data_IF_152219456667
#
_entry.id   IF_152219456667
#
_cell.length_a   1.000
_cell.length_b   1.000
_cell.length_c   1.000
_cell.angle_alpha   90.00
_cell.angle_beta   90.00
_cell.angle_gamma   90.00
#
_symmetry.space_group_name_H-M   'P 1'
#
loop_
_entity.id
_entity.type
_entity.pdbx_description
1 polymer ?
#
# COMPACT_ATOMS: atom_id res chain seq x y z
N UNK A 1 34.45 -26.85 17.64
CA UNK A 1 33.75 -27.08 16.04
C UNK A 1 32.63 -26.20 16.96
N UNK A 2 32.62 -25.16 16.61
CA UNK A 2 30.85 -24.23 16.12
C UNK A 2 29.90 -24.94 15.05
N UNK A 3 28.81 -25.29 15.42
CA UNK A 3 27.76 -25.89 14.25
C UNK A 3 27.68 -23.99 13.79
N UNK A 4 28.21 -24.50 12.69
CA UNK A 4 27.38 -22.95 11.51
C UNK A 4 25.98 -22.94 11.31
N UNK A 5 25.22 -22.00 12.71
CA UNK A 5 23.94 -21.63 12.54
C UNK A 5 23.48 -21.70 10.94
N UNK A 6 22.75 -22.55 10.64
CA UNK A 6 22.25 -22.63 9.13
C UNK A 6 21.10 -21.22 8.77
N UNK A 7 21.80 -20.57 7.62
CA UNK A 7 20.76 -19.00 7.43
C UNK A 7 19.33 -18.97 7.94
N UNK A 8 19.10 -18.18 8.38
CA UNK A 8 17.42 -18.16 8.74
C UNK A 8 16.65 -17.60 7.86
N UNK A 9 15.45 -18.62 7.41
CA UNK A 9 14.96 -18.38 6.01
C UNK A 9 13.56 -18.07 6.18
N UNK A 10 12.63 -17.52 5.88
CA UNK A 10 11.76 -17.25 6.06
C UNK A 10 11.11 -18.88 5.32
N UNK A 11 9.92 -19.61 6.51
CA UNK A 11 9.01 -20.83 6.45
C UNK A 11 8.43 -20.57 4.97
N UNK A 12 8.56 -21.43 3.77
CA UNK A 12 8.29 -21.55 2.70
C UNK A 12 6.69 -21.85 2.24
N UNK A 13 5.67 -22.00 3.27
CA UNK A 13 4.28 -21.90 3.90
C UNK A 13 3.78 -20.89 3.85
N UNK A 14 4.62 -19.54 4.57
CA UNK A 14 4.08 -18.38 4.56
C UNK A 14 4.14 -17.99 3.69
N UNK A 15 4.61 -17.76 2.46
CA UNK A 15 5.31 -17.51 1.18
C UNK A 15 4.13 -17.74 0.14
N UNK A 16 3.47 -16.10 -0.38
CA UNK A 16 2.62 -16.70 -2.06
C UNK A 16 1.04 -16.69 -0.98
N UNK A 17 0.27 -16.59 -2.18
CA UNK A 17 -1.32 -16.71 -1.77
C UNK A 17 -1.43 -18.25 -1.19
N UNK A 18 -2.52 -18.39 -0.81
CA UNK A 18 -3.14 -19.85 -0.13
C UNK A 18 -2.94 -20.94 -0.85
N UNK A 19 -2.81 -21.75 -1.14
CA UNK A 19 -2.97 -23.34 -1.99
C UNK A 19 -4.18 -23.35 -2.22
N UNK A 20 -4.87 -23.97 -3.62
CA UNK A 20 -6.26 -24.48 -3.95
C UNK A 20 -6.76 -24.93 -3.07
N UNK A 21 -7.83 -24.58 -2.83
CA UNK A 21 -8.60 -25.53 -2.26
C UNK A 21 -8.59 -24.50 -0.38
N UNK A 22 -7.62 -24.15 0.15
CA UNK A 22 -7.94 -23.30 1.14
C UNK A 22 -8.53 -21.46 1.15
N UNK A 23 -8.75 -21.42 2.05
CA UNK A 23 -9.40 -20.39 2.49
C UNK A 23 -8.65 -19.10 1.90
N UNK A 24 -8.38 -18.27 1.21
CA UNK A 24 -8.10 -16.99 0.57
C UNK A 24 -8.68 -15.60 1.75
N UNK A 25 -8.03 -15.39 2.21
CA UNK A 25 -7.73 -13.83 3.02
C UNK A 25 -8.62 -12.36 2.64
N UNK A 26 -7.52 -12.48 1.43
CA UNK A 26 -7.58 -11.25 0.12
C UNK A 26 -8.90 -11.30 -0.44
N UNK A 27 -9.15 -12.67 -1.14
CA UNK A 27 -10.51 -12.97 -1.44
C UNK A 27 -11.80 -13.00 -1.10
N UNK A 28 -11.58 -13.01 0.46
CA UNK A 28 -12.95 -13.09 1.31
C UNK A 28 -12.79 -11.68 1.72
N UNK A 29 -11.85 -10.55 1.98
CA UNK A 29 -12.04 -9.65 1.86
C UNK A 29 -12.56 -8.37 1.27
N UNK A 30 -12.12 -8.89 -0.77
CA UNK A 30 -12.73 -8.68 -1.48
C UNK A 30 -14.25 -8.60 -1.59
N UNK A 31 -14.77 -9.83 -1.50
CA UNK A 31 -15.91 -10.27 -1.96
C UNK A 31 -16.77 -9.60 -0.49
N UNK A 32 -16.57 -9.86 0.75
CA UNK A 32 -17.13 -8.83 2.11
C UNK A 32 -17.26 -7.67 1.57
N UNK A 33 -15.91 -6.85 1.03
CA UNK A 33 -16.19 -5.34 0.64
C UNK A 33 -17.31 -5.10 -0.18
N UNK A 34 -17.38 -5.56 -1.36
CA UNK A 34 -18.35 -5.44 -2.29
C UNK A 34 -20.07 -5.86 -1.62
N UNK A 35 -19.76 -6.99 -0.88
CA UNK A 35 -21.04 -6.70 -0.43
C UNK A 35 -21.59 -6.13 0.31
N UNK A 36 -20.48 -5.33 1.06
CA UNK A 36 -21.18 -4.66 2.01
C UNK A 36 -21.39 -3.09 1.23
N UNK A 37 -20.44 -2.92 0.57
CA UNK A 37 -20.74 -1.65 -0.21
C UNK A 37 -22.17 -1.67 -1.22
N UNK A 38 -22.63 -3.20 -1.77
CA UNK A 38 -23.88 -3.16 -2.60
C UNK A 38 -25.13 -2.99 -1.28
N UNK A 39 -24.93 -4.13 -0.02
CA UNK A 39 -25.68 -3.84 1.37
C UNK A 39 -26.44 -2.46 1.68
N UNK A 40 -24.82 -1.64 1.91
CA UNK A 40 -25.14 -0.22 1.91
C UNK A 40 -25.70 0.53 1.45
N UNK A 41 -25.50 0.64 0.05
CA UNK A 41 -26.69 1.05 -0.96
C UNK A 41 -28.08 0.79 -0.49
N UNK A 42 -28.19 -0.51 -0.87
CA UNK A 42 -29.18 -1.03 -0.80
C UNK A 42 -30.16 -1.11 0.67
N UNK A 43 -29.58 -0.91 1.95
CA UNK A 43 -29.85 -0.22 2.95
C UNK A 43 -30.00 0.79 3.12
N UNK A 44 -29.38 1.93 2.24
CA UNK A 44 -29.78 3.33 2.42
C UNK A 44 -31.17 3.52 1.20
N UNK A 45 -30.77 3.12 -0.29
CA UNK A 45 -32.27 3.44 -0.56
C UNK A 45 -33.22 3.02 -0.80
N UNK A 46 -33.21 1.33 -0.27
CA UNK A 46 -34.34 0.91 0.03
C UNK A 46 -34.93 0.45 1.60
N UNK A 47 -34.08 0.46 2.15
CA UNK A 47 -34.71 -0.10 3.47
C UNK A 47 -34.89 1.48 4.62
N UNK A 48 -34.19 2.39 4.17
CA UNK A 48 -34.10 4.05 4.27
C UNK A 48 -33.48 4.18 5.81
N UNK A 49 -32.26 3.43 5.21
CA UNK A 49 -31.60 3.42 6.85
C UNK A 49 -31.06 4.76 7.02
N UNK A 50 -30.32 5.56 8.09
CA UNK A 50 -29.65 6.20 8.15
C UNK A 50 -28.38 6.90 7.91
N UNK A 51 -27.95 7.77 7.32
CA UNK A 51 -26.98 7.43 6.42
C UNK A 51 -25.59 7.47 7.36
N UNK A 52 -25.42 7.63 8.42
CA UNK A 52 -24.34 7.20 9.35
C UNK A 52 -23.75 5.74 8.98
N UNK A 53 -25.01 5.10 8.84
CA UNK A 53 -25.07 3.58 8.94
C UNK A 53 -24.33 3.53 7.31
N UNK A 54 -24.31 3.69 6.60
CA UNK A 54 -24.24 4.02 4.83
C UNK A 54 -22.68 4.39 5.03
N UNK A 55 -22.35 5.36 5.78
CA UNK A 55 -21.18 5.77 5.67
C UNK A 55 -20.04 5.14 6.60
N UNK A 56 -20.39 4.30 8.15
CA UNK A 56 -19.51 3.49 8.22
C UNK A 56 -19.57 2.34 7.77
N UNK A 57 -20.42 1.39 7.29
CA UNK A 57 -20.29 1.01 5.91
C UNK A 57 -19.44 0.74 5.28
N UNK A 58 -19.52 1.77 4.16
CA UNK A 58 -18.53 2.22 3.29
C UNK A 58 -16.93 2.02 3.42
N UNK A 59 -17.35 3.21 4.57
CA UNK A 59 -15.67 3.22 5.82
C UNK A 59 -15.03 2.04 5.55
N UNK A 60 -15.48 0.55 6.10
CA UNK A 60 -15.01 -0.11 6.25
C UNK A 60 -14.88 -1.35 4.99
N UNK A 61 -15.44 -1.20 4.04
CA UNK A 61 -15.71 -1.43 2.55
C UNK A 61 -14.38 -1.26 1.84
N UNK A 62 -14.12 0.57 2.07
CA UNK A 62 -12.86 1.07 1.24
C UNK A 62 -11.60 0.66 2.15
N UNK A 63 -11.89 0.50 3.65
CA UNK A 63 -10.54 0.20 4.10
C UNK A 63 -9.76 -1.05 3.87
N UNK A 64 -11.23 -2.32 3.68
CA UNK A 64 -10.08 -3.82 3.39
C UNK A 64 -10.13 -3.76 2.28
N UNK A 65 -10.17 -3.04 0.99
CA UNK A 65 -9.98 -2.90 -0.48
C UNK A 65 -8.53 -2.19 -0.19
N UNK A 66 -8.25 -1.27 0.94
CA UNK A 66 -6.19 -0.83 0.93
C UNK A 66 -5.66 -2.04 1.23
N UNK A 67 -6.17 -2.88 1.49
CA UNK A 67 -4.93 -3.87 1.82
C UNK A 67 -4.91 -5.16 1.16
N UNK A 68 -5.97 -5.08 0.00
CA UNK A 68 -6.18 -5.84 -1.07
C UNK A 68 -5.35 -5.44 -2.10
N UNK A 69 -5.72 -4.56 -2.31
CA UNK A 69 -4.79 -3.69 -3.92
C UNK A 69 -3.70 -4.02 -3.77
N UNK A 70 -3.23 -4.03 -2.22
CA UNK A 70 -1.57 -3.88 -1.86
C UNK A 70 -0.99 -5.33 -2.03
N UNK A 71 -1.79 -6.14 -1.81
CA UNK A 71 -1.00 -7.51 -1.47
C UNK A 71 -1.45 -8.52 -2.99
N UNK A 72 -2.45 -7.41 -3.95
CA UNK A 72 -2.50 -7.71 -5.15
C UNK A 72 -1.58 -6.91 -6.14
N UNK A 73 -0.79 -5.74 -5.89
CA UNK A 73 0.10 -5.26 -6.62
C UNK A 73 1.94 -6.13 -6.55
N UNK A 74 1.84 -6.79 -5.33
CA UNK A 74 3.09 -7.44 -5.30
C UNK A 74 2.87 -9.19 -6.03
N UNK A 75 1.43 -10.00 -6.58
CA UNK A 75 1.17 -10.83 -6.74
C UNK A 75 0.63 -11.82 -6.11
N UNK A 76 0.38 -11.58 -4.65
CA UNK A 76 0.27 -12.11 -3.71
C UNK A 76 -1.29 -12.25 -3.32
N UNK A 77 -2.08 -11.86 -3.76
CA UNK A 77 -3.68 -11.82 -2.93
C UNK A 77 -4.46 -13.18 -4.15
N UNK A 78 -3.74 -13.75 -4.63
CA UNK A 78 -3.96 -14.90 -5.08
C UNK A 78 -3.00 -15.15 -6.41
N UNK A 79 -3.12 -16.88 -6.19
CA UNK A 79 -1.78 -17.59 -7.22
C UNK A 79 -2.73 -17.46 -8.38
N UNK A 80 -3.45 -17.45 -9.20
CA UNK A 80 -4.19 -17.51 -10.31
C UNK A 80 -3.82 -15.87 -10.47
N UNK A 81 -3.21 -15.49 -11.79
CA UNK A 81 -2.77 -14.01 -12.20
C UNK A 81 -4.20 -13.23 -12.25
N UNK A 82 -5.20 -14.23 -13.42
CA UNK A 82 -6.23 -13.57 -13.48
C UNK A 82 -7.16 -12.96 -12.34
N UNK A 83 -7.11 -13.49 -11.58
CA UNK A 83 -7.92 -13.55 -10.42
C UNK A 83 -7.01 -12.21 -9.16
N UNK A 84 -5.63 -12.20 -9.52
CA UNK A 84 -4.82 -11.48 -8.45
C UNK A 84 -5.43 -9.95 -9.11
N UNK A 85 -5.12 -10.16 -11.06
CA UNK A 85 -5.65 -8.52 -11.84
C UNK A 85 -7.01 -8.00 -11.25
N UNK A 86 -8.13 -9.19 -11.44
CA UNK A 86 -9.54 -8.79 -10.88
C UNK A 86 -9.21 -8.31 -9.53
N UNK A 87 -8.87 -8.97 -8.32
CA UNK A 87 -8.88 -8.30 -7.24
C UNK A 87 -8.40 -6.87 -7.13
N UNK A 88 -7.21 -6.86 -7.95
CA UNK A 88 -6.31 -5.44 -7.88
C UNK A 88 -7.49 -4.39 -8.41
N UNK A 89 -7.52 -4.39 -9.86
CA UNK A 89 -8.62 -3.58 -10.55
C UNK A 89 -10.14 -3.43 -9.58
N UNK A 90 -10.56 -4.10 -9.36
CA UNK A 90 -11.76 -4.18 -8.35
C UNK A 90 -11.95 -2.93 -6.88
N UNK A 91 -10.48 -3.66 -6.33
CA UNK A 91 -10.17 -2.99 -5.53
C UNK A 91 -9.76 -1.07 -5.69
N UNK A 92 -9.21 -1.07 -6.87
CA UNK A 92 -8.36 0.31 -7.33
C UNK A 92 -9.96 0.84 -7.88
N UNK A 93 -10.91 0.56 -8.68
CA UNK A 93 -12.35 1.07 -8.62
C UNK A 93 -12.87 1.75 -7.37
N UNK A 94 -12.39 0.73 -6.36
CA UNK A 94 -13.51 1.54 -5.17
C UNK A 94 -12.94 2.34 -4.63
N UNK A 95 -11.31 2.73 -4.92
CA UNK A 95 -10.54 3.53 -4.30
C UNK A 95 -10.74 4.60 -5.38
N UNK A 96 -11.37 4.96 -6.19
CA UNK A 96 -11.01 5.67 -7.19
C UNK A 96 -9.95 5.98 -7.80
N UNK A 97 -9.07 4.44 -7.59
CA UNK A 97 -7.82 4.63 -8.29
C UNK A 97 -7.22 3.61 -9.23
N UNK A 98 -6.03 4.19 -9.76
CA UNK A 98 -5.90 3.15 -10.66
C UNK A 98 -4.75 2.30 -10.60
N UNK A 99 -4.70 0.57 -10.75
CA UNK A 99 -4.39 0.08 -10.57
C UNK A 99 -2.87 -0.38 -11.28
N UNK A 100 -2.62 0.16 -12.24
CA UNK A 100 -1.53 0.16 -13.06
C UNK A 100 -0.40 1.20 -12.16
N UNK A 101 -1.47 2.56 -11.69
CA UNK A 101 -0.39 3.90 -11.27
C UNK A 101 0.08 3.31 -9.86
N UNK A 102 -1.15 2.47 -8.83
CA UNK A 102 -0.75 2.06 -7.63
C UNK A 102 0.69 1.44 -7.70
N UNK A 103 0.23 0.01 -8.66
CA UNK A 103 1.42 -1.08 -8.71
C UNK A 103 3.01 -0.40 -8.87
N UNK A 104 3.09 0.67 -10.45
CA UNK A 104 4.04 0.84 -10.82
C UNK A 104 5.30 1.82 -9.79
N UNK A 105 3.89 2.57 -9.12
CA UNK A 105 4.19 3.99 -7.98
C UNK A 105 4.97 2.79 -6.56
N UNK A 106 4.25 2.28 -6.56
CA UNK A 106 4.62 1.20 -5.05
C UNK A 106 5.74 0.46 -5.28
N UNK A 107 6.20 0.21 -6.79
CA UNK A 107 7.51 -0.56 -6.99
C UNK A 107 8.27 0.24 -6.97
N UNK A 108 8.44 1.80 -7.15
CA UNK A 108 9.27 2.64 -7.48
C UNK A 108 9.48 2.86 -6.10
N UNK A 109 8.84 2.73 -4.97
CA UNK A 109 8.96 3.10 -3.17
C UNK A 109 9.77 2.31 -2.57
N UNK A 110 9.32 0.53 -3.06
CA UNK A 110 9.98 -0.25 -3.01
C UNK A 110 11.67 -0.42 -3.33
N UNK A 111 12.15 0.37 -4.32
CA UNK A 111 13.10 0.22 -5.12
C UNK A 111 14.20 1.58 -4.52
N UNK A 112 13.38 2.46 -4.10
CA UNK A 112 13.71 4.05 -3.60
C UNK A 112 13.84 4.58 -1.85
N UNK A 113 13.14 3.50 -1.30
CA UNK A 113 12.73 3.76 0.15
C UNK A 113 13.47 4.80 0.63
N UNK A 114 12.76 5.75 1.52
CA UNK A 114 12.85 7.00 1.96
C UNK A 114 14.23 8.03 1.06
N UNK A 115 14.65 7.49 -0.45
CA UNK A 115 14.90 8.33 -1.40
C UNK A 115 13.61 9.76 -1.62
N UNK A 116 14.55 11.07 -1.47
CA UNK A 116 13.86 12.34 -1.32
C UNK A 116 13.63 12.65 -2.76
N UNK A 117 13.93 12.52 -3.50
CA UNK A 117 14.25 12.87 -4.83
C UNK A 117 13.12 11.31 -5.95
N UNK A 118 13.44 9.89 -5.35
CA UNK A 118 12.65 9.62 -6.66
C UNK A 118 11.81 8.45 -5.49
N UNK A 119 11.73 8.41 -4.65
CA UNK A 119 10.49 7.78 -4.10
C UNK A 119 9.20 8.35 -3.34
N UNK A 120 8.29 8.16 -4.81
CA UNK A 120 6.85 8.83 -4.57
C UNK A 120 6.70 9.14 -3.07
N UNK A 121 6.74 7.94 -2.13
CA UNK A 121 5.83 8.11 -0.70
C UNK A 121 6.43 8.85 0.05
N UNK A 122 7.92 8.86 0.20
CA UNK A 122 8.49 10.00 0.68
C UNK A 122 7.87 11.28 0.33
N UNK A 123 7.82 11.40 -0.64
CA UNK A 123 7.03 13.14 -1.18
C UNK A 123 6.13 13.01 -0.88
N UNK A 124 4.64 12.15 -0.68
CA UNK A 124 3.59 11.95 -0.47
C UNK A 124 3.58 12.08 1.33
N UNK A 125 4.17 11.32 1.81
CA UNK A 125 4.26 11.77 3.46
C UNK A 125 4.67 13.28 3.70
N UNK A 126 5.88 13.71 3.29
CA UNK A 126 7.13 14.43 4.29
C UNK A 126 6.72 16.43 3.44
N UNK A 127 5.68 16.18 2.53
CA UNK A 127 5.49 17.45 1.73
C UNK A 127 3.93 18.53 1.65
N UNK A 128 4.08 18.50 3.45
CA UNK A 128 3.19 19.33 4.20
C UNK A 128 1.98 18.54 5.45
N UNK A 129 1.03 19.34 5.41
CA UNK A 129 0.85 18.97 7.35
C UNK A 129 0.16 17.60 6.50
N UNK A 130 -0.04 16.49 7.62
CA UNK A 130 -0.35 14.98 7.38
C UNK A 130 -1.75 14.81 7.79
N UNK A 131 -2.90 15.64 8.09
CA UNK A 131 -4.09 16.01 7.75
C UNK A 131 -4.55 16.11 6.36
N UNK A 132 -3.15 16.16 5.59
CA UNK A 132 -3.91 16.49 3.78
C UNK A 132 -3.44 15.14 3.17
N UNK A 133 -2.47 14.25 3.83
CA UNK A 133 -1.88 12.92 3.02
C UNK A 133 -2.46 12.28 2.11
N UNK A 134 -3.69 12.26 2.47
CA UNK A 134 -4.87 11.92 1.50
C UNK A 134 -4.98 12.69 0.28
N UNK A 135 -4.94 13.73 -0.12
CA UNK A 135 -5.17 14.37 -0.93
C UNK A 135 -3.79 14.55 -2.28
N UNK A 136 -2.28 14.36 -1.04
CA UNK A 136 -1.48 14.27 -1.75
C UNK A 136 -1.23 12.83 -2.84
N UNK A 137 -2.02 11.66 -2.50
CA UNK A 137 -1.70 10.34 -3.29
C UNK A 137 -2.41 10.86 -4.56
N UNK A 138 -2.58 11.64 -4.35
CA UNK A 138 -3.14 12.55 -6.23
C UNK A 138 -1.48 12.50 -7.15
N UNK A 139 -0.38 13.20 -6.06
CA UNK A 139 1.13 13.50 -6.79
C UNK A 139 1.71 11.58 -7.28
N UNK A 140 0.41 10.40 -7.13
CA UNK A 140 1.34 9.19 -7.66
C UNK A 140 1.00 9.44 -9.18
N UNK A 141 -0.24 9.58 -9.70
CA UNK A 141 -0.53 9.56 -11.04
C UNK A 141 0.55 10.64 -11.59
N UNK A 142 0.54 12.09 -11.09
CA UNK A 142 1.77 12.51 -11.52
C UNK A 142 2.99 12.44 -11.75
N UNK A 143 3.42 11.67 -10.17
CA UNK A 143 4.93 10.62 -10.80
C UNK A 143 4.92 9.65 -11.39
N UNK A 144 3.72 8.79 -12.05
CA UNK A 144 3.27 7.65 -12.94
C UNK A 144 3.60 8.45 -14.38
N UNK A 145 3.23 9.71 -14.74
CA UNK A 145 3.74 10.31 -15.81
C UNK A 145 4.42 10.60 -16.36
N UNK A 146 5.34 11.83 -15.37
CA UNK A 146 6.40 12.46 -15.00
C UNK A 146 7.67 11.25 -15.37
N UNK A 147 7.43 10.00 -14.98
CA UNK A 147 8.70 9.20 -14.88
C UNK A 147 8.53 7.84 -15.95
N UNK A 148 7.28 8.66 -16.84
CA UNK A 148 6.80 7.36 -17.88
C UNK A 148 7.02 5.36 -17.51
N UNK A 149 6.22 5.71 -16.30
CA UNK A 149 5.93 4.51 -15.85
C UNK A 149 5.54 3.22 -16.50
N UNK A 150 4.22 3.52 -17.21
CA UNK A 150 3.55 2.46 -17.87
C UNK A 150 3.86 1.66 -18.51
N UNK A 151 4.00 0.52 -18.84
CA UNK A 151 4.02 -0.42 -20.32
C UNK A 151 2.63 -0.11 -20.69
N UNK A 152 2.86 -1.16 -22.75
CA UNK A 152 1.96 -0.51 -23.38
C UNK A 152 0.54 -0.81 -23.06
N UNK A 153 0.25 -1.14 -22.46
CA UNK A 153 -1.48 -2.00 -22.00
C UNK A 153 -1.66 -1.18 -20.89
N UNK A 154 -1.05 -0.67 -19.78
CA UNK A 154 -1.32 -0.04 -18.36
C UNK A 154 -1.86 1.21 -18.76
N UNK A 155 -1.39 2.03 -19.85
CA UNK A 155 -1.75 3.28 -19.87
C UNK A 155 -3.32 3.02 -20.64
N UNK A 156 -3.83 1.92 -21.24
CA UNK A 156 -5.36 1.64 -21.42
C UNK A 156 -6.07 1.44 -20.25
N UNK A 157 -5.37 0.66 -19.41
CA UNK A 157 -5.95 0.11 -18.38
C UNK A 157 -6.31 1.42 -17.76
N UNK A 158 -5.03 2.01 -17.26
CA UNK A 158 -5.55 3.57 -16.81
C UNK A 158 -6.92 4.67 -17.58
N UNK A 159 -6.97 4.43 -18.42
CA UNK A 159 -7.70 4.87 -19.55
C UNK A 159 -9.06 4.54 -19.10
N UNK A 160 -9.41 3.46 -19.32
CA UNK A 160 -10.62 3.09 -18.81
C UNK A 160 -10.86 2.76 -17.24
N UNK A 161 -9.78 2.98 -16.26
CA UNK A 161 -10.35 3.01 -15.10
C UNK A 161 -10.46 4.13 -14.75
N UNK A 162 -10.80 5.60 -15.40
CA UNK A 162 -10.37 6.71 -15.61
C UNK A 162 -12.42 6.83 -16.03
N UNK A 163 -12.09 6.45 -17.49
CA UNK A 163 -13.21 6.40 -17.90
C UNK A 163 -14.66 6.08 -17.24
N UNK A 164 -14.22 5.13 -16.83
CA UNK A 164 -15.24 4.28 -16.23
C UNK A 164 -15.65 5.09 -14.51
N UNK A 165 -14.76 6.13 -13.89
CA UNK A 165 -14.72 6.34 -12.73
C UNK A 165 -15.96 7.54 -13.70
N UNK A 166 -15.45 8.05 -14.21
CA UNK A 166 -16.75 9.39 -15.12
C UNK A 166 -17.60 9.60 -14.95
N UNK A 167 -18.44 8.08 -15.87
CA UNK A 167 -19.27 7.40 -16.49
C UNK A 167 -20.04 7.14 -15.28
N UNK A 168 -19.51 7.00 -13.91
CA UNK A 168 -20.19 6.58 -12.80
C UNK A 168 -20.83 7.67 -11.98
N UNK A 169 -19.89 8.68 -12.14
CA UNK A 169 -20.56 10.20 -11.77
C UNK A 169 -21.30 11.06 -12.83
N UNK A 170 -21.27 10.64 -13.98
CA UNK A 170 -22.25 10.94 -14.77
C UNK A 170 -23.50 10.40 -14.56
N UNK A 171 -23.69 9.32 -14.80
CA UNK A 171 -24.59 7.85 -14.41
C UNK A 171 -25.57 8.26 -12.45
N UNK A 172 -24.42 8.93 -12.04
CA UNK A 172 -25.14 9.22 -10.44
C UNK A 172 -25.97 10.83 -10.54
N UNK A 173 -25.19 11.15 -10.88
CA UNK A 173 -25.77 12.45 -11.57
C UNK A 173 -27.18 12.86 -12.25
N UNK A 174 -27.42 11.74 -13.72
CA UNK A 174 -28.35 11.48 -14.28
C UNK A 174 -29.31 10.84 -13.36
N UNK A 175 -28.72 9.91 -12.85
CA UNK A 175 -30.43 8.99 -11.86
C UNK A 175 -30.34 9.98 -10.45
N UNK A 176 -29.99 10.37 -9.97
CA UNK A 176 -29.92 11.27 -8.63
C UNK A 176 -29.47 10.95 -7.66
N UNK A 177 -28.27 9.97 -7.70
CA UNK A 177 -27.81 9.37 -6.30
C UNK A 177 -26.41 9.84 -6.24
N UNK A 178 -26.49 10.97 -7.49
CA UNK A 178 -24.92 11.69 -6.71
C UNK A 178 -24.47 12.10 -5.60
N UNK A 179 -25.44 12.41 -4.47
CA UNK A 179 -25.44 13.26 -3.68
C UNK A 179 -25.09 11.67 -2.02
N UNK A 180 -25.43 10.62 -2.61
CA UNK A 180 -25.04 9.50 -1.75
C UNK A 180 -23.67 9.18 -2.50
N UNK A 181 -22.69 9.48 -3.64
CA UNK A 181 -21.30 9.24 -3.88
C UNK A 181 -20.97 10.02 -2.94
N UNK A 182 -21.02 11.19 -3.36
CA UNK A 182 -19.97 12.51 -2.03
C UNK A 182 -20.02 11.74 -0.86
N UNK A 183 -21.04 11.65 0.01
CA UNK A 183 -21.12 11.40 1.41
C UNK A 183 -20.84 10.49 1.79
N UNK A 184 -21.58 9.19 0.89
CA UNK A 184 -21.42 8.15 1.70
C UNK A 184 -20.53 7.13 0.76
N UNK A 185 -19.86 7.63 -0.42
CA UNK A 185 -18.26 7.05 -0.69
C UNK A 185 -17.15 8.20 -0.63
N UNK A 186 -17.12 9.23 -1.09
CA UNK A 186 -15.88 10.34 -1.15
C UNK A 186 -15.52 10.42 0.57
N UNK A 187 -16.58 10.87 0.73
CA UNK A 187 -15.94 11.36 2.19
C UNK A 187 -15.78 10.50 2.88
N UNK A 188 -15.77 8.95 3.19
CA UNK A 188 -15.16 7.44 4.04
C UNK A 188 -14.19 7.62 2.63
N UNK A 189 -14.27 7.51 1.96
CA UNK A 189 -12.38 7.61 0.91
C UNK A 189 -11.56 8.55 1.41
N UNK A 190 -11.98 9.84 1.79
CA UNK A 190 -11.43 10.93 2.01
C UNK A 190 -10.72 10.31 3.36
N UNK A 191 -11.16 9.67 4.94
CA UNK A 191 -10.66 9.53 5.58
C UNK A 191 -9.97 8.04 5.43
N UNK A 192 -10.72 7.56 4.96
CA UNK A 192 -10.13 5.92 4.63
C UNK A 192 -8.41 6.00 3.88
N UNK A 193 -8.31 7.27 3.49
CA UNK A 193 -7.15 7.62 2.31
C UNK A 193 -5.56 8.21 3.90
N UNK A 194 -6.54 8.77 4.64
CA UNK A 194 -5.99 10.04 5.68
C UNK A 194 -5.46 8.09 6.36
N UNK A 195 -6.10 7.21 6.69
CA UNK A 195 -5.84 5.85 7.47
C UNK A 195 -4.75 5.01 6.63
N UNK A 196 -4.77 4.90 5.25
CA UNK A 196 -3.80 4.51 4.88
C UNK A 196 -2.76 5.12 4.73
N UNK A 197 -2.42 6.43 4.20
CA UNK A 197 -1.19 7.16 4.40
C UNK A 197 -0.76 7.39 5.32
N UNK A 198 -1.37 7.52 6.70
CA UNK A 198 -0.48 7.16 8.15
C UNK A 198 0.11 5.87 8.46
N UNK A 199 -0.52 4.92 8.29
CA UNK A 199 -0.24 3.83 8.97
C UNK A 199 0.37 2.89 7.38
N UNK A 200 0.46 3.20 6.19
CA UNK A 200 1.02 2.34 5.45
C UNK A 200 2.25 3.49 5.18
N UNK A 201 2.71 4.68 5.14
CA UNK A 201 3.40 5.21 4.60
C UNK A 201 4.15 6.46 5.62
N UNK A 202 3.33 6.66 6.45
CA UNK A 202 3.94 8.14 7.36
C UNK A 202 4.64 7.03 8.21
N UNK A 203 3.80 6.16 9.29
CA UNK A 203 4.61 5.83 10.43
C UNK A 203 5.41 4.66 10.54
N UNK A 204 5.39 3.67 9.34
CA UNK A 204 6.21 2.74 8.89
C UNK A 204 7.74 3.42 8.75
N UNK A 205 7.78 4.33 7.85
CA UNK A 205 9.04 4.98 7.36
C UNK A 205 9.67 6.22 7.98
N UNK A 206 8.79 6.73 8.95
CA UNK A 206 9.34 8.04 10.10
C UNK A 206 10.65 7.53 10.79
N UNK A 207 11.42 8.27 10.78
CA UNK A 207 12.03 9.80 10.10
C UNK A 207 12.59 9.66 8.89
N UNK A 208 12.42 9.14 8.17
CA UNK A 208 12.34 9.12 6.31
C UNK A 208 14.12 9.32 5.79
N UNK A 209 14.76 8.95 7.03
CA UNK A 209 16.08 9.00 6.34
C UNK A 209 17.05 7.83 6.10
N UNK A 210 16.51 6.61 6.57
CA UNK A 210 17.15 5.51 6.65
C UNK A 210 17.04 4.44 5.63
N UNK A 211 17.99 4.71 4.41
CA UNK A 211 17.84 3.64 3.43
C UNK A 211 18.61 2.27 3.56
N UNK A 212 18.98 1.87 4.58
CA UNK A 212 19.61 0.42 4.84
C UNK A 212 18.06 -0.46 4.84
N UNK A 213 18.10 -2.20 3.89
CA UNK A 213 17.35 -2.80 4.42
C UNK A 213 16.43 -3.03 5.37
N UNK A 214 16.97 -3.16 6.54
CA UNK A 214 17.19 -3.32 7.69
C UNK A 214 16.26 -2.48 8.67
N UNK A 215 16.29 -1.44 8.22
CA UNK A 215 16.45 0.46 9.27
C UNK A 215 15.29 1.19 8.46
N UNK A 216 14.85 0.89 6.95
CA UNK A 216 14.05 1.92 5.94
C UNK A 216 12.64 1.90 6.46
N UNK A 217 12.16 0.88 7.62
CA UNK A 217 10.87 0.98 7.58
C UNK A 217 11.74 0.02 9.21
N UNK A 218 9.42 -0.16 9.75
CA UNK A 218 9.63 -0.34 11.10
C UNK A 218 8.63 -1.44 11.07
N UNK A 219 8.60 -2.85 12.67
CA UNK A 219 7.49 -3.07 12.92
C UNK A 219 7.18 -2.14 14.34
N UNK A 220 5.65 -2.51 15.10
CA UNK A 220 5.04 -2.66 15.82
C UNK A 220 4.32 -3.61 16.63
N UNK A 221 5.09 -4.36 17.41
CA UNK A 221 4.02 -5.75 16.77
C UNK A 221 2.91 -5.31 17.68
N UNK A 222 1.65 -6.27 17.45
CA UNK A 222 0.27 -6.24 17.89
C UNK A 222 -0.34 -6.69 16.91
N UNK A 223 -0.99 -7.54 18.10
CA UNK A 223 -2.39 -8.69 17.26
C UNK A 223 -3.68 -8.21 16.61
N UNK A 224 -3.97 -6.98 17.47
CA UNK A 224 -4.95 -6.29 17.11
C UNK A 224 -4.72 -5.31 15.78
N UNK A 225 -3.28 -4.62 16.03
CA UNK A 225 -3.36 -3.87 14.79
C UNK A 225 -2.96 -4.14 13.92
N UNK A 226 -2.64 -5.66 13.48
CA UNK A 226 -2.48 -6.55 12.25
C UNK A 226 -3.76 -6.54 11.71
N UNK A 227 -4.93 -6.94 12.46
CA UNK A 227 -6.12 -7.13 11.86
C UNK A 227 -6.50 -5.80 11.44
N UNK A 228 -6.82 -4.52 12.14
CA UNK A 228 -7.37 -3.62 11.97
C UNK A 228 -6.75 -2.78 10.78
N UNK A 229 -5.38 -2.70 10.70
CA UNK A 229 -4.45 -2.24 9.93
C UNK A 229 -4.12 -2.99 8.70
N UNK A 230 -4.69 -4.20 8.19
CA UNK A 230 -4.66 -5.08 7.50
C UNK A 230 -2.87 -5.45 7.52
N UNK A 231 -2.16 -5.66 8.16
CA UNK A 231 -0.74 -6.09 8.49
C UNK A 231 0.43 -4.85 8.62
N UNK A 232 0.07 -3.69 8.15
CA UNK A 232 1.13 -2.59 8.02
C UNK A 232 1.24 -2.25 9.61
N UNK A 233 1.48 -2.38 10.60
CA UNK A 233 2.30 -2.95 11.62
C UNK A 233 3.53 -3.99 11.76
N UNK A 234 3.64 -4.38 10.80
CA UNK A 234 4.47 -5.02 10.36
C UNK A 234 4.98 -4.87 8.90
N UNK A 235 5.48 -3.51 8.52
CA UNK A 235 5.40 -3.09 7.59
C UNK A 235 6.89 -3.27 7.20
N UNK A 236 8.19 -3.36 8.37
CA UNK A 236 9.26 -4.02 7.43
C UNK A 236 9.27 -4.99 6.86
N UNK A 237 8.94 -6.14 7.65
CA UNK A 237 8.57 -7.37 6.98
C UNK A 237 7.93 -7.54 5.54
N UNK A 238 7.11 -6.95 5.02
CA UNK A 238 6.71 -6.64 3.50
C UNK A 238 7.84 -5.82 2.97
N UNK A 239 8.72 -5.32 3.75
CA UNK A 239 9.56 -4.67 2.80
C UNK A 239 11.09 -5.66 2.68
N UNK A 240 11.06 -6.35 3.58
CA UNK A 240 11.86 -7.37 3.67
C UNK A 240 11.93 -8.43 2.30
N UNK A 241 10.52 -8.73 2.69
CA UNK A 241 9.77 -9.99 1.57
C UNK A 241 8.45 -9.96 1.39
N UNK A 242 8.25 -9.13 0.24
CA UNK A 242 7.06 -8.70 -0.04
C UNK A 242 6.35 -9.41 -0.88
N UNK A 243 7.01 -10.39 -1.72
CA UNK A 243 6.45 -11.79 -1.35
C UNK A 243 5.22 -12.73 -0.22
N UNK A 244 5.42 -12.47 0.43
CA UNK A 244 4.67 -12.62 1.86
C UNK A 244 3.41 -11.52 1.90
N UNK A 245 2.26 -12.33 1.84
CA UNK A 245 0.75 -11.64 1.94
C UNK A 245 0.55 -11.52 3.54
N UNK A 246 -0.18 -9.95 3.64
CA UNK A 246 -0.36 -9.55 4.87
C UNK A 246 -0.79 -10.43 6.24
N UNK A 247 -1.30 -11.19 6.19
CA UNK A 247 -1.88 -12.02 6.80
C UNK A 247 -0.92 -13.31 7.59
N UNK A 248 0.12 -13.16 7.03
CA UNK A 248 1.14 -14.11 7.29
C UNK A 248 2.46 -13.38 7.76
N UNK A 249 2.30 -11.96 8.10
CA UNK A 249 3.41 -10.83 8.18
C UNK A 249 4.07 -11.08 10.00
N UNK A 250 2.80 -11.95 10.95
CA UNK A 250 3.02 -12.00 12.09
C UNK A 250 3.85 -13.05 12.40
N UNK A 251 3.39 -14.15 11.63
CA UNK A 251 3.89 -15.75 11.61
C UNK A 251 5.46 -15.45 11.03
N UNK A 252 5.78 -14.31 9.98
CA UNK A 252 7.30 -14.29 9.64
C UNK A 252 8.27 -13.93 10.59
N UNK A 253 7.25 -12.18 11.08
CA UNK A 253 7.88 -11.67 12.77
C UNK A 253 8.53 -12.10 13.45
N UNK A 254 7.64 -13.24 13.80
CA UNK A 254 8.07 -14.16 15.09
C UNK A 254 9.40 -15.20 14.09
N UNK A 255 9.24 -15.92 13.24
CA UNK A 255 9.96 -16.60 13.06
C UNK A 255 11.38 -15.88 12.65
N UNK A 256 11.27 -14.98 11.88
CA UNK A 256 12.32 -14.30 12.08
C UNK A 256 12.93 -13.47 12.75
N UNK A 257 12.37 -13.49 13.95
CA UNK A 257 12.85 -12.08 15.40
C UNK A 257 14.15 -12.24 15.70
N UNK A 258 14.79 -13.37 15.49
CA UNK A 258 15.90 -13.38 16.01
C UNK A 258 17.43 -12.77 14.90
N UNK A 259 16.97 -12.56 13.50
CA UNK A 259 17.68 -11.91 12.65
C UNK A 259 17.27 -10.79 12.83
N UNK A 260 16.18 -10.02 12.94
CA UNK A 260 16.08 -8.96 12.81
C UNK A 260 16.36 -8.16 14.13
N UNK A 261 16.54 -8.48 14.99
CA UNK A 261 17.17 -8.52 16.74
C UNK A 261 18.94 -8.23 16.25
N UNK A 262 19.28 -9.26 15.53
CA UNK A 262 20.53 -8.94 15.33
C UNK A 262 20.92 -7.58 14.17
N UNK A 263 20.19 -7.48 13.66
CA UNK A 263 20.29 -6.19 12.60
C UNK A 263 19.79 -5.33 13.20
N UNK A 264 19.42 -4.69 14.45
CA UNK A 264 18.94 -3.76 15.32
C UNK A 264 18.16 -3.06 14.58
N UNK A 265 16.68 -3.70 14.03
CA UNK A 265 15.85 -3.07 13.48
C UNK A 265 14.54 -2.36 14.19
N UNK A 266 13.78 -1.46 13.49
CA UNK A 266 13.60 -0.50 14.53
C UNK A 266 11.92 -1.71 15.08
N UNK A 267 12.11 -1.94 16.10
CA UNK A 267 10.17 -2.82 16.34
C UNK A 267 9.48 -2.14 17.37
N UNK A 268 9.05 -0.69 17.52
CA UNK A 268 8.82 0.26 18.14
C UNK A 268 7.64 1.08 17.43
N UNK A 269 6.67 1.93 17.89
CA UNK A 269 6.24 2.85 16.67
C UNK A 269 6.76 4.13 16.77
N UNK A 270 7.25 4.56 17.53
CA UNK A 270 8.46 5.50 18.09
C UNK A 270 8.12 6.91 18.19
N UNK A 271 6.76 7.19 18.21
CA UNK A 271 6.12 8.20 17.86
C UNK A 271 6.34 9.53 18.93
N UNK A 272 6.05 8.77 20.32
CA UNK A 272 6.15 9.34 21.68
C UNK A 272 7.73 9.50 21.86
N UNK A 273 8.70 8.21 21.57
CA UNK A 273 9.87 8.17 22.06
C UNK A 273 11.19 8.54 21.38
N UNK A 274 10.71 8.97 19.89
CA UNK A 274 12.03 9.16 18.58
C UNK A 274 11.77 10.56 18.09
N UNK A 275 11.61 11.56 18.48
CA UNK A 275 11.01 13.07 18.35
C UNK A 275 9.69 13.17 18.25
N UNK A 276 9.71 13.70 19.45
CA UNK A 276 7.68 13.87 19.34
C UNK A 276 7.80 15.07 18.85
N UNK A 277 8.51 16.10 19.36
CA UNK A 277 8.16 17.27 18.23
C UNK A 277 7.97 17.56 17.00
N UNK A 278 9.14 16.89 16.26
CA UNK A 278 8.84 16.50 14.33
C UNK A 278 7.66 15.71 14.13
N UNK A 279 7.03 14.87 15.14
CA UNK A 279 5.97 14.05 14.82
C UNK A 279 4.72 15.23 14.60
N UNK A 280 4.41 16.21 15.80
CA UNK A 280 3.51 17.27 15.92
C UNK A 280 3.75 18.36 14.92
N UNK A 281 5.16 18.95 14.42
CA UNK A 281 5.71 19.62 13.19
C UNK A 281 5.34 19.13 12.33
N UNK A 282 5.12 17.72 11.50
CA UNK A 282 4.27 17.27 10.48
C UNK A 282 2.88 16.84 10.86
N UNK A 283 1.80 16.55 11.61
CA UNK A 283 0.64 16.69 11.56
C UNK A 283 0.07 17.89 10.92
N UNK A 284 0.48 19.43 11.74
CA UNK A 284 0.10 20.34 11.44
C UNK A 284 1.13 21.35 10.31
N UNK A 285 2.34 21.05 9.72
CA UNK A 285 2.91 21.55 8.79
C UNK A 285 3.58 20.83 8.13
N UNK A 286 4.72 19.81 8.05
CA UNK A 286 5.38 18.92 7.76
C UNK A 286 5.74 19.25 6.11
N UNK A 287 5.90 20.20 6.30
CA UNK A 287 6.74 21.39 4.83
C UNK A 287 8.36 20.52 5.19
N UNK A 288 9.32 19.87 4.73
CA UNK A 288 10.33 19.65 4.67
C UNK A 288 11.01 20.29 3.70
N UNK A 289 12.09 21.23 3.96
CA UNK A 289 12.59 21.84 2.35
C UNK A 289 13.56 20.63 1.92
N UNK A 290 13.89 20.77 0.93
CA UNK A 290 14.56 19.78 -0.11
C UNK A 290 16.28 20.26 0.86
N UNK A 291 17.19 18.87 1.35
CA UNK A 291 18.34 19.05 2.38
C UNK A 291 19.11 19.17 0.80
N UNK A 292 20.02 20.22 0.60
CA UNK A 292 21.32 19.97 0.14
C UNK A 292 21.88 19.13 -0.16
N UNK A 293 22.03 18.74 -1.47
CA UNK A 293 22.48 17.42 -1.79
C UNK A 293 23.30 16.97 -0.95
N UNK A 294 22.83 15.70 0.18
CA UNK A 294 23.63 14.88 0.87
C UNK A 294 24.40 13.77 -1.10
N UNK A 295 25.91 14.00 -0.43
CA UNK A 295 26.46 12.73 -1.84
C UNK A 295 26.13 11.47 -1.61
N UNK A 296 25.23 11.09 -2.47
CA UNK A 296 25.06 9.50 -2.40
C UNK A 296 25.86 8.44 -1.06
N UNK A 297 25.09 8.24 0.30
CA UNK A 297 26.01 7.28 0.66
C UNK A 297 25.62 5.92 -0.34
N UNK A 298 26.61 5.69 -1.34
CA UNK A 298 26.29 4.70 -2.35
C UNK A 298 26.96 3.57 -1.45
N UNK A 299 26.14 3.07 -0.54
CA UNK A 299 26.70 1.47 -0.09
C UNK A 299 25.75 0.10 -0.64
N UNK A 300 25.17 0.67 -1.96
CA UNK A 300 24.72 -0.73 -2.70
C UNK A 300 25.89 -0.49 -3.68
N UNK A 301 26.52 -1.79 -4.11
CA UNK A 301 27.22 -2.31 -4.43
C UNK A 301 26.95 -2.22 -6.38
N UNK A 302 27.68 -1.53 -7.46
CA UNK A 302 27.27 -1.83 -8.43
C UNK A 302 26.96 -3.03 -9.22
N UNK A 303 26.93 -4.24 -8.67
CA UNK A 303 26.56 -5.21 -8.80
C UNK A 303 24.90 -5.67 -8.42
N UNK A 304 24.76 -5.03 -7.47
CA UNK A 304 23.75 -4.73 -6.48
C UNK A 304 22.44 -4.01 -7.64
N UNK A 305 23.23 -2.65 -8.29
CA UNK A 305 21.95 -1.59 -9.15
C UNK A 305 22.27 -2.44 -10.17
N UNK A 306 22.93 -3.18 -10.86
CA UNK A 306 22.90 -3.95 -12.45
C UNK A 306 22.26 -5.21 -12.21
N UNK A 307 21.91 -5.90 -11.03
CA UNK A 307 20.82 -6.73 -11.06
C UNK A 307 19.45 -6.13 -10.74
N UNK A 308 19.25 -5.00 -9.89
CA UNK A 308 18.14 -4.55 -10.07
C UNK A 308 17.73 -3.97 -11.54
N UNK A 309 18.35 -3.49 -12.37
CA UNK A 309 18.31 -2.77 -13.35
C UNK A 309 18.18 -4.00 -14.23
N UNK A 310 18.98 -5.36 -14.66
CA UNK A 310 18.69 -6.31 -15.16
C UNK A 310 17.11 -7.20 -15.36
N UNK A 311 16.75 -6.83 -13.96
CA UNK A 311 15.58 -7.84 -13.56
C UNK A 311 14.31 -6.90 -13.88
N UNK A 312 14.69 -5.11 -13.69
CA UNK A 312 13.47 -4.30 -14.43
C UNK A 312 13.62 -4.68 -15.87
N UNK A 313 14.79 -4.64 -16.40
CA UNK A 313 15.17 -4.72 -17.71
C UNK A 313 14.47 -6.50 -18.39
N UNK A 314 14.90 -7.12 -17.98
CA UNK A 314 14.16 -8.81 -17.90
C UNK A 314 12.18 -8.64 -17.96
N UNK A 315 12.05 -7.78 -17.26
CA UNK A 315 10.42 -8.10 -17.19
C UNK A 315 9.87 -6.66 -18.04
N UNK A 316 10.50 -6.34 -18.91
CA UNK A 316 10.18 -5.38 -20.07
C UNK A 316 10.59 -6.02 -21.59
N UNK A 317 11.13 -7.18 -21.40
CA UNK A 317 10.85 -7.88 -22.83
C UNK A 317 9.50 -8.40 -22.85
N UNK A 318 8.70 -8.26 -24.18
CA UNK A 318 7.64 -8.61 -24.60
C UNK A 318 7.63 -10.49 -24.79
N UNK A 319 7.24 -11.36 -23.77
CA UNK A 319 6.63 -12.26 -24.23
C UNK A 319 5.70 -12.59 -25.37
N UNK A 320 6.35 -12.33 -26.69
CA UNK A 320 5.84 -12.76 -27.59
C UNK A 320 6.79 -13.82 -28.34
N UNK A 321 6.36 -14.94 -27.99
CA UNK A 321 6.28 -16.38 -29.23
C UNK A 321 5.05 -16.96 -29.15
#
# INVERSE_FOLDING_TARGET
MSEAKQPLTVPRELVGAPAPGNVNPNLLMFVSSVAIAIGSAWGYFGLHWAGYISFGLNFLSLHMVGTVIHDACHGVAHRNKIVNSMLGHGSAFLLFFSFPVFTRVHMQHHAHVNDPENDPDHIVSTMGPLWMINARFLYHEVYFFQRKLWRKYELLEWILARTSAVLLLLASYHFGFVGYIFNFWFTPLAIVGLVLGLFFDYLPHRPFKERDRWMNARVYPSKVLNYLIGGQNYHLIHHLWPAVPWYNYEPVYQAMKPMLDEKGCRQTLGVLTEDPASFWYDVFIGIRLPHKKSEPVLDVSPETIAHLEAAIESDREPVLK
#
